data_IF_895798001089
#
_entry.id   IF_895798001089
#
_cell.length_a   1.000
_cell.length_b   1.000
_cell.length_c   1.000
_cell.angle_alpha   90.00
_cell.angle_beta   90.00
_cell.angle_gamma   90.00
#
_symmetry.space_group_name_H-M   'P 1'
#
loop_
_entity.id
_entity.type
_entity.pdbx_description
1 polymer ?
#
# COMPACT_ATOMS: atom_id res chain seq x y z
N UNK A 1 -5.21 -17.59 2.82
CA UNK A 1 -5.07 -15.93 3.26
C UNK A 1 -6.38 -14.84 3.03
N UNK A 2 -6.68 -14.89 3.99
CA UNK A 2 -8.32 -14.24 3.86
C UNK A 2 -8.44 -12.81 3.63
N UNK A 3 -7.16 -11.89 3.50
CA UNK A 3 -7.42 -10.58 3.47
C UNK A 3 -8.05 -10.79 2.19
N UNK A 4 -8.89 -8.88 2.34
CA UNK A 4 -9.64 -8.65 1.30
C UNK A 4 -8.50 -7.37 0.09
N UNK A 5 -7.69 -8.01 1.26
CA UNK A 5 -6.42 -6.58 0.00
C UNK A 5 -5.42 -7.19 -1.26
N UNK A 6 -4.59 -6.94 -2.04
CA UNK A 6 -3.96 -7.13 -2.49
C UNK A 6 -3.04 -6.34 -2.66
N UNK A 7 -1.62 -6.84 -2.59
CA UNK A 7 -0.42 -6.39 -2.38
C UNK A 7 0.20 -6.52 -4.08
N UNK A 8 0.65 -5.09 -4.33
CA UNK A 8 1.41 -5.37 -5.75
C UNK A 8 3.14 -4.60 -5.32
N UNK A 9 4.07 -5.36 -5.11
CA UNK A 9 5.53 -4.59 -5.22
C UNK A 9 6.13 -3.90 -6.48
N UNK A 10 6.31 -3.15 -6.74
CA UNK A 10 7.04 -2.26 -7.93
C UNK A 10 8.69 -1.76 -7.40
N UNK A 11 9.76 -3.13 -8.10
CA UNK A 11 11.27 -2.27 -7.28
C UNK A 11 11.63 -1.67 -9.03
N UNK A 12 12.35 -0.39 -8.32
CA UNK A 12 13.23 0.50 -9.31
C UNK A 12 14.51 0.81 -8.76
N UNK A 13 16.09 0.12 -8.15
CA UNK A 13 16.91 1.19 -7.88
C UNK A 13 16.48 1.17 -6.37
N UNK A 14 16.80 2.40 -6.02
CA UNK A 14 16.67 2.35 -4.71
C UNK A 14 15.17 2.67 -4.13
N UNK A 15 14.27 2.66 -5.30
CA UNK A 15 12.65 2.53 -4.64
C UNK A 15 12.08 1.45 -4.91
N UNK A 16 11.24 1.27 -3.72
CA UNK A 16 10.15 0.67 -3.78
C UNK A 16 8.55 0.94 -3.82
N UNK A 17 7.74 0.51 -4.32
CA UNK A 17 6.64 0.70 -4.43
C UNK A 17 5.38 -0.12 -3.96
N UNK A 18 4.71 -0.27 -2.81
CA UNK A 18 3.80 -1.15 -2.67
C UNK A 18 2.41 -0.87 -3.52
N UNK A 19 1.87 -1.33 -2.98
CA UNK A 19 0.15 -0.77 -3.95
C UNK A 19 -0.43 -1.60 -3.03
N UNK A 20 -1.43 -1.48 -2.01
CA UNK A 20 -2.41 -2.26 -1.22
C UNK A 20 -3.95 -1.60 -2.17
N UNK A 21 -4.47 -2.90 -2.54
CA UNK A 21 -5.87 -2.84 -3.01
C UNK A 21 -7.01 -3.34 -2.13
N UNK A 22 -7.78 -2.19 -1.75
CA UNK A 22 -8.90 -2.94 -1.21
C UNK A 22 -10.32 -2.53 -1.33
N UNK A 23 -11.50 -3.14 -0.86
CA UNK A 23 -13.06 -2.79 -1.61
C UNK A 23 -13.31 -1.90 -0.33
N UNK A 24 -12.84 -1.98 0.82
CA UNK A 24 -13.22 -1.07 2.14
C UNK A 24 -11.74 -0.42 2.40
N UNK A 25 -12.04 0.70 3.13
CA UNK A 25 -10.83 1.05 3.79
C UNK A 25 -10.55 0.13 5.16
N UNK A 26 -9.09 -0.15 5.35
CA UNK A 26 -8.76 -1.15 6.00
C UNK A 26 -7.58 -0.61 6.73
N UNK A 27 -7.77 0.41 7.96
CA UNK A 27 -6.37 1.43 8.24
C UNK A 27 -5.44 -0.14 9.07
N UNK A 28 -6.17 -1.43 9.50
CA UNK A 28 -5.56 -2.19 10.45
C UNK A 28 -4.18 -3.02 9.80
N UNK A 29 -4.54 -3.36 8.01
CA UNK A 29 -3.67 -3.77 7.12
C UNK A 29 -2.93 -2.59 7.00
N UNK A 30 -3.11 -0.94 6.71
CA UNK A 30 -2.37 -0.53 6.33
C UNK A 30 -1.18 -0.08 7.42
N UNK A 31 -1.89 -0.06 8.48
CA UNK A 31 -0.67 -0.13 9.98
C UNK A 31 0.11 -1.44 10.11
N UNK A 32 -0.26 -2.18 9.76
CA UNK A 32 0.49 -3.59 9.40
C UNK A 32 1.94 -3.44 8.71
N UNK A 33 1.12 -2.91 7.84
CA UNK A 33 2.07 -1.94 6.73
C UNK A 33 3.31 -0.93 6.91
N UNK A 34 2.41 0.13 7.17
CA UNK A 34 3.54 1.04 7.84
C UNK A 34 4.67 0.74 9.03
N UNK A 35 3.92 -0.29 9.91
CA UNK A 35 4.73 -0.88 10.56
C UNK A 35 6.02 -1.09 10.39
N UNK A 36 5.77 -2.45 9.38
CA UNK A 36 6.90 -3.41 8.36
C UNK A 36 7.84 -1.92 8.04
N UNK A 37 7.49 -1.32 7.41
CA UNK A 37 8.47 -0.03 7.36
C UNK A 37 8.54 0.74 8.13
N UNK A 38 8.41 0.78 9.39
CA UNK A 38 9.30 2.12 10.36
C UNK A 38 10.62 2.51 10.19
N UNK A 39 11.22 1.28 9.99
CA UNK A 39 13.19 1.62 9.40
C UNK A 39 13.44 2.51 8.55
N UNK A 40 12.13 2.55 7.41
CA UNK A 40 13.16 2.90 6.27
C UNK A 40 12.45 4.29 5.78
N UNK A 41 12.62 5.16 5.30
CA UNK A 41 11.83 7.20 4.97
C UNK A 41 10.46 5.93 3.85
N UNK A 42 9.66 7.07 3.78
CA UNK A 42 8.21 6.23 3.09
C UNK A 42 7.59 7.30 3.29
N UNK A 43 6.80 7.03 2.06
CA UNK A 43 5.66 8.43 1.63
C UNK A 43 4.42 7.72 1.73
N UNK A 44 2.92 8.24 1.97
CA UNK A 44 1.81 7.44 1.40
C UNK A 44 0.57 8.23 0.75
N UNK A 45 0.10 7.97 -0.04
CA UNK A 45 -0.98 8.19 -0.84
C UNK A 45 -1.99 7.69 -1.32
N UNK A 46 -2.98 7.93 -1.50
CA UNK A 46 -4.20 7.23 -1.57
C UNK A 46 -5.29 7.67 -2.89
N UNK A 47 -5.95 6.60 -3.52
CA UNK A 47 -6.60 6.83 -4.65
C UNK A 47 -8.05 6.12 -4.57
N UNK A 48 -8.87 6.49 -5.04
CA UNK A 48 -10.16 5.50 -5.08
C UNK A 48 -10.59 5.52 -6.27
N UNK A 49 -10.60 4.52 -6.86
CA UNK A 49 -11.51 4.05 -8.02
C UNK A 49 -12.83 3.65 -8.15
N UNK A 50 -13.46 4.86 -8.23
CA UNK A 50 -15.09 4.91 -8.41
C UNK A 50 -15.58 3.66 -10.03
N UNK A 51 -15.21 3.12 -10.60
CA UNK A 51 -15.57 2.34 -11.64
C UNK A 51 -15.48 0.97 -10.57
N UNK A 52 -14.46 0.60 -10.07
CA UNK A 52 -14.06 -0.36 -9.62
C UNK A 52 -14.83 -0.74 -8.19
N UNK A 53 -14.54 0.61 -7.71
CA UNK A 53 -14.80 0.72 -6.35
C UNK A 53 -13.87 -0.24 -5.54
N UNK A 54 -12.68 0.27 -5.30
CA UNK A 54 -11.36 0.27 -5.33
C UNK A 54 -10.70 1.04 -4.58
N UNK A 55 -10.10 0.98 -3.21
CA UNK A 55 -9.19 1.67 -2.85
C UNK A 55 -7.73 1.53 -3.14
N UNK A 56 -6.74 2.22 -3.69
CA UNK A 56 -5.63 2.14 -3.62
C UNK A 56 -4.43 2.89 -2.76
N UNK A 57 -4.06 2.20 -1.77
CA UNK A 57 -2.46 3.01 -0.94
C UNK A 57 -1.24 2.63 -1.32
N UNK A 58 -0.67 3.42 -1.95
CA UNK A 58 0.29 3.32 -2.42
C UNK A 58 1.52 4.37 -1.68
N UNK A 59 2.29 2.87 -1.10
CA UNK A 59 3.63 3.53 -0.47
C UNK A 59 4.63 3.58 -1.02
N UNK A 60 5.84 4.37 -1.28
CA UNK A 60 7.13 4.43 -1.95
C UNK A 60 8.06 4.54 -0.79
N UNK A 61 8.62 4.28 -0.85
CA UNK A 61 9.92 4.11 -0.05
C UNK A 61 11.10 4.12 -0.86
N UNK A 62 12.00 4.26 0.31
CA UNK A 62 13.51 4.53 0.13
C UNK A 62 14.14 4.23 0.47
N UNK A 63 15.20 3.09 0.08
CA UNK A 63 16.05 2.30 0.43
C UNK A 63 17.31 2.58 0.33
#
# INVERSE_FOLDING_TARGET
NNFSADNVVYKKFDHIQIDLYTKLKDPLTEGKVEKALSSFYWEKSEEYNDTEKTYRIIYEIEV
#
